data_IF_660185287744
#
_entry.id   IF_660185287744
#
_cell.length_a   1.000
_cell.length_b   1.000
_cell.length_c   1.000
_cell.angle_alpha   90.00
_cell.angle_beta   90.00
_cell.angle_gamma   90.00
#
_symmetry.space_group_name_H-M   'P 1'
#
loop_
_entity.id
_entity.type
_entity.pdbx_description
1 polymer ?
#
# COMPACT_ATOMS: atom_id res chain seq x y z
N UNK A 1 -64.88 16.30 14.42
CA UNK A 1 -63.28 16.96 13.77
C UNK A 1 -62.93 16.25 14.67
N UNK A 2 -61.55 15.14 14.18
CA UNK A 2 -60.74 14.36 15.15
C UNK A 2 -59.42 14.16 14.09
N UNK A 3 -58.35 14.86 14.11
CA UNK A 3 -57.01 14.75 13.26
C UNK A 3 -56.23 13.43 13.67
N UNK A 4 -56.17 12.20 13.24
CA UNK A 4 -55.49 11.19 13.75
C UNK A 4 -53.84 11.20 12.70
N UNK A 5 -53.07 12.11 13.41
CA UNK A 5 -51.91 12.12 12.46
C UNK A 5 -51.08 10.28 13.10
N UNK A 6 -50.81 9.79 11.68
CA UNK A 6 -50.65 8.57 11.29
C UNK A 6 -49.15 8.88 10.92
N UNK A 7 -48.05 8.63 11.97
CA UNK A 7 -46.72 8.94 11.26
C UNK A 7 -46.33 7.26 10.69
N UNK A 8 -46.65 6.80 8.99
CA UNK A 8 -45.99 5.88 9.19
C UNK A 8 -44.41 6.37 9.13
N UNK A 9 -43.68 5.10 9.82
CA UNK A 9 -42.19 5.15 9.72
C UNK A 9 -41.71 4.36 8.90
N UNK A 10 -41.41 5.09 8.09
CA UNK A 10 -40.35 4.58 6.62
C UNK A 10 -39.30 3.63 7.59
N UNK A 11 -39.81 2.36 7.69
CA UNK A 11 -39.14 1.05 8.54
C UNK A 11 -37.81 0.49 6.71
N UNK A 12 -36.83 1.87 6.64
CA UNK A 12 -35.61 1.58 5.83
C UNK A 12 -34.96 0.37 6.90
N UNK A 13 -35.31 -0.70 6.55
CA UNK A 13 -34.55 -1.83 7.12
C UNK A 13 -33.51 -2.00 6.65
N UNK A 14 -32.40 -1.41 6.97
CA UNK A 14 -30.91 -1.38 7.04
C UNK A 14 -30.41 -3.09 7.49
N UNK A 15 -30.90 -4.13 6.55
CA UNK A 15 -29.95 -5.36 7.00
C UNK A 15 -28.68 -5.13 6.04
N UNK A 16 -28.08 -4.24 6.51
CA UNK A 16 -26.84 -4.43 5.85
C UNK A 16 -25.55 -4.55 7.04
N UNK A 17 -25.73 -5.83 7.23
CA UNK A 17 -24.45 -6.59 7.48
C UNK A 17 -22.97 -6.53 6.81
N UNK A 18 -22.80 -5.36 7.06
CA UNK A 18 -21.46 -4.80 6.12
C UNK A 18 -20.64 -4.83 7.50
N UNK A 19 -20.36 -5.94 7.58
CA UNK A 19 -18.77 -6.64 8.36
C UNK A 19 -18.05 -7.11 7.37
N UNK A 20 -17.52 -6.15 6.21
CA UNK A 20 -16.07 -6.21 5.95
C UNK A 20 -15.54 -5.03 6.12
N UNK A 21 -14.29 -4.99 7.27
CA UNK A 21 -13.66 -4.31 7.10
C UNK A 21 -13.06 -3.58 6.02
N UNK A 22 -13.85 -2.33 5.63
CA UNK A 22 -13.81 -1.97 4.16
C UNK A 22 -12.26 -1.18 3.89
N UNK A 23 -11.26 -1.54 3.69
CA UNK A 23 -9.92 -1.13 3.42
C UNK A 23 -10.14 0.40 2.44
N UNK A 24 -9.80 1.11 2.97
CA UNK A 24 -9.27 2.39 2.34
C UNK A 24 -8.20 2.56 1.42
N UNK A 25 -7.83 2.32 -0.23
CA UNK A 25 -7.13 2.56 -1.22
C UNK A 25 -6.34 3.55 -1.60
N UNK A 26 -5.00 3.69 -1.03
CA UNK A 26 -4.72 4.91 -1.38
C UNK A 26 -3.22 4.44 -2.60
N UNK A 27 -3.59 5.25 -4.21
CA UNK A 27 -2.59 4.89 -5.06
C UNK A 27 -1.61 6.34 -5.29
N UNK A 28 -0.49 5.89 -5.58
CA UNK A 28 0.62 7.03 -6.04
C UNK A 28 1.16 5.92 -7.04
N UNK A 29 1.62 7.27 -7.71
CA UNK A 29 2.70 6.95 -9.26
C UNK A 29 3.86 7.73 -9.13
N UNK A 30 5.00 6.49 -9.74
CA UNK A 30 5.72 7.79 -10.28
C UNK A 30 6.71 7.22 -11.36
N UNK A 31 7.14 7.72 -12.10
CA UNK A 31 8.10 7.62 -13.51
C UNK A 31 9.40 7.51 -13.34
N UNK A 32 10.66 6.69 -12.97
CA UNK A 32 11.78 7.08 -12.49
C UNK A 32 12.90 6.79 -14.13
N UNK A 33 12.99 7.54 -14.44
CA UNK A 33 14.45 7.40 -16.08
C UNK A 33 15.79 7.67 -15.41
N UNK A 34 16.44 8.34 -14.76
CA UNK A 34 17.44 8.62 -14.66
C UNK A 34 18.15 9.04 -13.18
N UNK A 35 17.14 9.60 -12.26
CA UNK A 35 17.30 9.99 -10.79
C UNK A 35 16.39 9.01 -10.23
N UNK A 36 17.09 8.72 -9.13
CA UNK A 36 16.26 7.48 -8.07
C UNK A 36 15.02 8.27 -7.43
N UNK A 37 13.96 7.70 -7.08
CA UNK A 37 13.27 7.99 -6.41
C UNK A 37 13.27 7.67 -5.06
N UNK A 38 13.30 8.78 -3.96
CA UNK A 38 13.66 8.25 -2.36
C UNK A 38 12.91 8.59 -1.34
N UNK A 39 12.81 7.87 -0.20
CA UNK A 39 11.95 8.17 0.47
C UNK A 39 10.81 8.57 -0.04
N UNK A 40 9.78 7.73 -1.00
CA UNK A 40 8.38 7.52 -1.38
C UNK A 40 7.54 7.53 -0.51
N UNK A 41 7.29 6.65 0.12
CA UNK A 41 6.30 6.59 1.18
C UNK A 41 6.57 7.10 2.28
N UNK A 42 7.48 7.83 3.11
CA UNK A 42 7.96 8.51 4.02
C UNK A 42 7.95 9.48 3.80
N UNK A 43 7.90 10.08 2.20
CA UNK A 43 7.33 11.55 1.69
C UNK A 43 6.08 11.55 1.56
N UNK A 44 5.39 10.53 1.29
CA UNK A 44 3.83 10.56 0.58
C UNK A 44 3.37 10.48 2.17
N UNK A 45 3.59 9.28 2.87
CA UNK A 45 3.01 9.59 4.11
C UNK A 45 3.53 10.17 5.46
N UNK A 46 3.77 11.76 5.54
CA UNK A 46 5.21 11.83 6.67
C UNK A 46 4.61 11.69 8.36
N UNK A 47 3.27 12.09 8.46
CA UNK A 47 3.51 11.14 9.69
C UNK A 47 3.06 10.16 10.16
N UNK A 48 3.11 9.03 9.20
CA UNK A 48 2.66 7.65 9.29
C UNK A 48 1.59 6.97 8.68
N UNK A 49 1.43 5.99 9.16
CA UNK A 49 0.05 5.18 8.38
C UNK A 49 -1.20 4.73 8.71
N UNK A 50 -2.17 5.39 8.16
CA UNK A 50 -3.94 5.16 8.75
C UNK A 50 -3.95 3.52 8.65
N UNK A 51 -4.58 3.28 9.97
CA UNK A 51 -5.06 2.21 10.03
C UNK A 51 -5.97 1.46 8.63
N UNK A 52 -6.13 0.48 8.81
CA UNK A 52 -7.66 -0.38 7.78
C UNK A 52 -6.99 0.58 6.07
N UNK A 53 -5.94 0.76 5.84
CA UNK A 53 -5.27 1.27 4.53
C UNK A 53 -4.66 0.07 3.76
N UNK A 54 -4.59 0.38 2.57
CA UNK A 54 -3.48 0.02 1.31
C UNK A 54 -3.23 0.90 0.61
N UNK A 55 -1.96 1.30 1.15
CA UNK A 55 -1.14 2.04 0.09
C UNK A 55 -0.42 1.53 -0.80
N UNK A 56 -0.57 1.73 -2.20
CA UNK A 56 -0.18 1.33 -3.27
C UNK A 56 0.71 2.47 -3.74
N UNK A 57 1.97 2.18 -4.34
CA UNK A 57 2.68 2.80 -4.77
C UNK A 57 3.39 1.89 -6.11
N UNK A 58 2.83 2.73 -7.51
CA UNK A 58 3.29 2.05 -8.67
C UNK A 58 4.74 2.61 -9.17
N UNK A 59 5.58 2.23 -9.30
CA UNK A 59 6.93 2.31 -10.21
C UNK A 59 7.00 1.93 -11.15
N UNK A 60 7.44 2.60 -12.73
CA UNK A 60 7.53 2.68 -13.86
C UNK A 60 8.99 3.32 -14.08
N UNK A 61 9.81 2.82 -14.81
CA UNK A 61 10.44 2.86 -15.94
C UNK A 61 10.70 2.65 -17.35
N UNK A 62 11.73 3.16 -18.08
CA UNK A 62 12.02 2.82 -19.29
C UNK A 62 11.75 1.20 -19.87
N UNK A 63 11.18 1.06 -21.11
CA UNK A 63 10.99 -0.19 -21.41
C UNK A 63 12.44 -1.25 -21.18
N UNK A 64 13.44 -0.72 -21.27
CA UNK A 64 14.98 -1.29 -21.75
C UNK A 64 15.23 -1.93 -20.26
N UNK A 65 14.65 -1.19 -18.66
CA UNK A 65 15.47 -0.94 -17.73
C UNK A 65 14.72 -1.63 -16.72
N UNK A 66 14.90 -2.41 -16.00
CA UNK A 66 14.37 -3.12 -14.61
C UNK A 66 14.41 -1.68 -12.97
N UNK A 67 13.83 -2.18 -12.06
CA UNK A 67 13.78 -1.38 -10.81
C UNK A 67 14.29 -2.10 -9.94
N UNK A 68 15.28 -1.79 -9.08
CA UNK A 68 15.61 -2.09 -7.92
C UNK A 68 15.01 -1.26 -6.92
N UNK A 69 14.67 -1.85 -5.98
CA UNK A 69 13.78 -1.29 -4.65
C UNK A 69 14.95 -1.47 -3.64
N UNK A 70 15.34 -0.39 -2.90
CA UNK A 70 16.32 -0.73 -1.33
C UNK A 70 15.10 -0.10 -0.47
N UNK A 71 15.01 -0.76 0.38
CA UNK A 71 14.67 -0.43 2.00
C UNK A 71 15.56 -1.01 2.95
N UNK A 72 16.45 0.07 3.56
CA UNK A 72 17.22 0.19 4.63
C UNK A 72 16.90 -0.56 5.67
N UNK A 73 15.37 -0.52 6.29
CA UNK A 73 14.60 -0.75 7.26
C UNK A 73 13.43 -1.08 6.77
N UNK A 74 12.43 -2.03 7.41
CA UNK A 74 11.54 -2.31 7.19
C UNK A 74 10.68 -3.03 8.48
N UNK A 75 9.65 -2.60 9.01
CA UNK A 75 8.98 -2.78 10.46
C UNK A 75 7.63 -2.76 10.16
N UNK A 76 6.71 -3.94 9.99
CA UNK A 76 5.74 -3.69 9.78
C UNK A 76 4.91 -5.04 10.96
N UNK A 77 3.98 -4.95 11.49
CA UNK A 77 3.52 -5.15 12.68
C UNK A 77 3.38 -6.98 12.51
N UNK A 78 3.29 -8.00 13.33
CA UNK A 78 2.56 -9.16 12.88
C UNK A 78 1.32 -9.21 13.36
N UNK A 79 0.44 -9.73 12.84
CA UNK A 79 0.28 -11.12 11.69
C UNK A 79 0.35 -10.20 10.55
N UNK A 80 1.14 -11.03 9.31
CA UNK A 80 1.13 -10.50 8.08
C UNK A 80 -0.29 -10.09 7.07
N UNK A 81 -0.90 -11.02 7.67
CA UNK A 81 -2.43 -10.90 7.57
C UNK A 81 -3.11 -9.67 6.84
N UNK A 82 -2.65 -8.84 8.97
CA UNK A 82 -3.11 -7.63 9.32
C UNK A 82 -2.22 -6.30 8.28
N UNK A 83 -0.99 -6.74 8.60
CA UNK A 83 -0.18 -5.75 8.01
C UNK A 83 0.94 -6.23 7.65
N UNK A 84 1.64 -5.66 6.38
CA UNK A 84 2.12 -6.05 5.38
C UNK A 84 3.15 -5.11 4.22
N UNK A 85 4.51 -5.25 3.83
CA UNK A 85 5.22 -4.69 2.74
C UNK A 85 4.97 -5.50 1.81
N UNK A 86 4.20 -5.66 0.31
CA UNK A 86 3.96 -6.59 -0.47
C UNK A 86 5.13 -5.86 -2.06
N UNK A 87 5.43 -6.39 -2.55
CA UNK A 87 5.90 -6.04 -3.95
C UNK A 87 5.23 -6.75 -5.03
N UNK A 88 4.60 -6.51 -5.96
CA UNK A 88 4.05 -7.05 -6.95
C UNK A 88 4.68 -6.39 -8.41
N UNK A 89 5.22 -7.90 -9.10
CA UNK A 89 6.17 -7.53 -10.10
C UNK A 89 5.85 -8.88 -11.25
N UNK A 90 5.15 -7.88 -12.51
CA UNK A 90 4.13 -9.06 -12.75
C UNK A 90 3.05 -10.11 -12.28
N UNK A 91 3.50 -11.07 -12.56
CA UNK A 91 3.06 -12.49 -11.63
C UNK A 91 3.77 -12.89 -10.54
N UNK A 92 4.86 -12.19 -10.21
CA UNK A 92 5.48 -12.68 -8.70
C UNK A 92 5.08 -11.34 -7.26
N UNK A 93 4.39 -11.70 -6.91
CA UNK A 93 4.11 -11.57 -5.59
C UNK A 93 5.57 -11.62 -4.12
N UNK A 94 5.74 -10.96 -3.70
CA UNK A 94 6.65 -10.91 -2.69
C UNK A 94 6.09 -10.31 -1.23
N UNK A 95 5.47 -11.03 -0.03
CA UNK A 95 5.06 -10.31 1.34
C UNK A 95 6.12 -10.52 2.14
N UNK A 96 6.40 -9.10 2.86
CA UNK A 96 7.23 -8.95 3.74
C UNK A 96 6.75 -8.55 5.16
N UNK A 97 6.42 -9.11 6.55
CA UNK A 97 6.25 -8.22 7.56
C UNK A 97 7.27 -9.06 8.96
N UNK A 98 7.25 -8.35 10.25
CA UNK A 98 7.96 -8.01 11.33
C UNK A 98 8.81 -6.72 10.46
N UNK A 99 10.59 -7.36 11.32
CA UNK A 99 11.31 -6.64 11.41
C UNK A 99 12.33 -6.99 10.18
N UNK A 100 12.84 -6.53 9.16
CA UNK A 100 13.56 -6.22 8.09
C UNK A 100 14.95 -5.40 7.90
N UNK A 101 16.24 -5.79 7.65
CA UNK A 101 17.16 -4.90 7.51
C UNK A 101 17.97 -4.75 6.24
N UNK A 102 17.93 -4.18 5.50
CA UNK A 102 18.91 -4.00 4.02
C UNK A 102 18.09 -4.42 3.04
N UNK A 103 16.60 -4.69 2.89
CA UNK A 103 15.75 -5.50 1.81
C UNK A 103 16.47 -5.00 0.58
N UNK A 104 16.73 -5.59 -0.61
CA UNK A 104 17.12 -5.32 -1.68
C UNK A 104 15.66 -6.06 -2.44
N UNK A 105 15.40 -5.54 -3.76
CA UNK A 105 14.47 -6.15 -4.52
C UNK A 105 15.12 -5.71 -6.31
N UNK A 106 15.12 -6.70 -6.58
CA UNK A 106 15.26 -6.57 -7.88
C UNK A 106 14.22 -6.68 -8.96
N UNK A 107 13.11 -6.32 -9.80
CA UNK A 107 12.17 -6.34 -10.75
C UNK A 107 12.95 -7.24 -11.69
N UNK A 108 12.14 -7.93 -12.22
CA UNK A 108 11.74 -8.60 -13.57
C UNK A 108 11.10 -7.83 -14.87
N UNK A 109 10.30 -6.89 -14.17
CA UNK A 109 9.71 -5.77 -15.53
C UNK A 109 9.99 -4.62 -15.37
N UNK A 110 9.57 -3.72 -16.23
CA UNK A 110 9.26 -2.48 -15.89
C UNK A 110 8.70 -1.43 -15.22
N UNK A 111 7.74 -2.30 -14.13
CA UNK A 111 7.19 -1.96 -13.44
C UNK A 111 6.84 -2.50 -12.24
N UNK A 112 6.99 -1.87 -11.13
CA UNK A 112 6.63 -2.29 -9.65
C UNK A 112 5.59 -1.72 -9.22
N UNK A 113 4.89 -2.50 -8.79
CA UNK A 113 3.50 -2.42 -7.04
C UNK A 113 4.08 -2.68 -6.32
N UNK A 114 4.73 -1.52 -5.24
CA UNK A 114 4.73 -1.68 -3.77
C UNK A 114 3.76 -1.22 -3.01
N UNK A 115 3.37 -2.29 -2.01
CA UNK A 115 2.34 -2.01 -1.22
C UNK A 115 2.15 -2.00 0.03
N UNK A 116 1.82 -1.39 0.95
CA UNK A 116 1.76 -1.46 2.29
C UNK A 116 0.45 -1.27 2.98
N UNK A 117 0.28 -2.43 3.26
CA UNK A 117 -1.33 -2.96 4.39
C UNK A 117 -0.91 -2.70 5.74
N UNK A 118 -1.89 -1.78 6.48
CA UNK A 118 -2.42 -1.77 7.73
C UNK A 118 -3.70 -2.43 8.42
N UNK A 119 -3.27 -2.94 9.66
CA UNK A 119 -4.72 -3.26 10.07
C UNK A 119 -5.26 -1.85 11.22
N UNK A 120 -5.41 -2.11 12.41
CA UNK A 120 -6.55 -1.67 13.38
C UNK A 120 -5.56 -0.18 14.07
N UNK A 121 -4.15 -0.97 13.89
CA UNK A 121 -3.45 0.31 14.77
C UNK A 121 -3.17 0.96 13.51
N UNK A 122 -2.88 2.42 14.50
CA UNK A 122 -1.87 3.63 13.95
C UNK A 122 -0.60 3.05 13.59
N UNK A 123 0.10 3.12 12.21
CA UNK A 123 1.99 2.21 12.23
C UNK A 123 2.63 4.22 11.77
N UNK A 124 3.36 4.24 13.11
CA UNK A 124 3.87 5.66 12.88
C UNK A 124 5.00 5.69 11.93
N UNK A 125 5.93 4.44 11.87
CA UNK A 125 7.63 4.40 11.30
C UNK A 125 6.92 4.07 9.50
N UNK A 126 6.98 4.76 8.37
CA UNK A 126 7.02 4.34 6.99
C UNK A 126 7.80 3.69 6.76
N UNK A 127 8.02 2.81 6.52
CA UNK A 127 9.55 2.15 5.31
C UNK A 127 10.02 3.49 4.23
N UNK A 128 11.12 3.55 4.89
CA UNK A 128 12.22 4.52 3.71
C UNK A 128 12.85 3.90 2.90
N UNK A 129 11.74 3.80 1.55
CA UNK A 129 12.04 3.06 0.63
C UNK A 129 12.76 3.76 -0.49
N UNK A 130 13.79 3.34 -1.10
CA UNK A 130 14.09 3.88 -2.37
C UNK A 130 13.67 3.39 -3.74
N UNK A 131 13.73 3.63 -4.82
CA UNK A 131 14.13 3.08 -6.00
C UNK A 131 14.33 3.88 -7.04
N UNK A 132 14.85 3.24 -7.57
CA UNK A 132 16.43 3.35 -9.07
C UNK A 132 16.15 2.49 -10.37
N UNK A 133 16.41 3.08 -11.58
CA UNK A 133 16.12 2.44 -12.53
C UNK A 133 17.71 1.42 -13.17
N UNK A 134 17.76 0.46 -13.08
CA UNK A 134 18.62 -0.67 -13.89
C UNK A 134 18.84 -0.95 -14.97
N UNK A 135 19.86 -1.90 -15.62
CA UNK A 135 19.74 -1.99 -16.58
C UNK A 135 19.05 -3.68 -16.88
N UNK A 136 18.76 -4.58 -17.63
CA UNK A 136 18.41 -5.29 -17.75
C UNK A 136 19.28 -6.72 -17.62
N UNK A 137 19.16 -7.44 -16.60
CA UNK A 137 20.38 -8.41 -16.98
C UNK A 137 19.63 -8.91 -18.26
N UNK A 138 20.84 -9.97 -18.73
CA UNK A 138 21.07 -10.60 -20.30
C UNK A 138 20.42 -11.94 -19.37
#
# INVERSE_FOLDING_TARGET
MKVLLGLILCTCALYGSANGQQYEILNATAIVRGLPLRRFFDRWNPKGLRPYTQFVYTVITDPEKTIEVHCPYISMKQPCEQYSFDIVDGNQKKKVCGKVKKFFYYSTTNKVDIMIKTGAEYTKVTPRCTARPIKKKP
#
